data_IF_610002113715
#
_entry.id   IF_610002113715
#
_cell.length_a   1.000
_cell.length_b   1.000
_cell.length_c   1.000
_cell.angle_alpha   90.00
_cell.angle_beta   90.00
_cell.angle_gamma   90.00
#
_symmetry.space_group_name_H-M   'P 1'
#
loop_
_entity.id
_entity.type
_entity.pdbx_description
1 polymer ?
#
# COMPACT_ATOMS: atom_id res chain seq x y z
N UNK A 1 10.43 -7.15 -8.25
CA UNK A 1 9.99 -8.14 -7.19
C UNK A 1 11.24 -9.26 -6.93
N UNK A 2 11.74 -9.71 -6.32
CA UNK A 2 12.68 -10.87 -5.69
C UNK A 2 12.47 -12.41 -6.41
N UNK A 3 11.99 -12.38 -7.88
CA UNK A 3 11.38 -13.25 -8.67
C UNK A 3 12.37 -14.46 -8.05
N UNK A 4 13.48 -14.67 -7.22
CA UNK A 4 14.09 -16.19 -6.78
C UNK A 4 13.85 -16.68 -5.44
N UNK A 5 13.03 -15.88 -4.43
CA UNK A 5 12.87 -16.45 -3.34
C UNK A 5 12.29 -18.01 -3.37
N UNK A 6 12.53 -18.81 -2.74
CA UNK A 6 12.10 -20.03 -2.57
C UNK A 6 11.94 -20.80 -1.37
N UNK A 7 10.74 -21.56 -1.03
CA UNK A 7 11.15 -22.44 0.50
C UNK A 7 11.35 -21.69 1.94
N UNK A 8 12.09 -21.56 2.91
CA UNK A 8 11.94 -20.69 3.91
C UNK A 8 12.62 -19.53 3.43
N UNK A 9 12.98 -19.21 2.74
CA UNK A 9 13.88 -17.95 2.64
C UNK A 9 12.50 -17.12 1.99
N UNK A 10 11.41 -17.44 1.42
CA UNK A 10 10.56 -17.19 0.91
C UNK A 10 9.39 -16.85 2.20
N UNK A 11 9.66 -17.61 3.07
CA UNK A 11 8.73 -17.36 4.46
C UNK A 11 9.41 -16.49 5.07
N UNK A 12 10.55 -16.21 5.17
CA UNK A 12 11.27 -15.27 6.01
C UNK A 12 11.25 -14.18 5.29
N UNK A 13 11.05 -13.53 4.02
CA UNK A 13 11.16 -12.50 3.88
C UNK A 13 9.44 -12.43 3.79
N UNK A 14 8.74 -13.10 3.88
CA UNK A 14 7.03 -12.85 3.99
C UNK A 14 7.44 -12.00 5.18
N UNK A 15 7.45 -13.04 6.27
CA UNK A 15 7.04 -12.27 7.50
C UNK A 15 7.73 -11.13 7.77
N UNK A 16 9.18 -10.74 7.70
CA UNK A 16 9.58 -9.59 7.37
C UNK A 16 8.86 -8.23 6.74
N UNK A 17 8.45 -8.51 5.35
CA UNK A 17 7.73 -7.62 4.97
C UNK A 17 6.12 -7.42 5.30
N UNK A 18 5.68 -8.31 5.62
CA UNK A 18 4.35 -7.93 6.96
C UNK A 18 4.38 -7.40 8.06
N UNK A 19 5.69 -7.56 8.74
CA UNK A 19 5.67 -6.87 9.95
C UNK A 19 6.25 -5.94 9.56
N UNK A 20 7.03 -5.03 8.58
CA UNK A 20 7.53 -3.97 8.54
C UNK A 20 6.43 -3.36 7.50
N UNK A 21 5.59 -3.58 6.99
CA UNK A 21 4.21 -3.04 6.01
C UNK A 21 3.42 -3.12 6.71
N UNK A 22 2.88 -1.91 7.05
CA UNK A 22 1.70 -1.58 7.95
C UNK A 22 0.56 -1.34 7.09
N UNK A 23 -0.23 -1.94 6.72
CA UNK A 23 -1.66 -1.83 6.00
C UNK A 23 -2.16 -0.93 7.02
N UNK A 24 -3.34 0.33 6.51
CA UNK A 24 -4.13 1.09 6.80
C UNK A 24 -4.98 1.07 5.87
N UNK A 25 -6.47 1.26 6.16
CA UNK A 25 -7.33 1.56 5.53
C UNK A 25 -7.41 2.17 4.33
N UNK A 26 -7.68 2.56 2.92
CA UNK A 26 -7.64 2.89 2.25
C UNK A 26 -8.09 4.60 2.56
N UNK A 27 -9.24 4.65 2.92
CA UNK A 27 -9.90 5.92 3.84
C UNK A 27 -9.20 6.56 4.37
N UNK A 28 -8.49 5.88 5.51
CA UNK A 28 -7.43 6.36 5.90
C UNK A 28 -6.08 7.36 4.93
N UNK A 29 -5.97 6.69 4.23
CA UNK A 29 -4.30 7.26 3.32
C UNK A 29 -5.06 8.47 2.43
N UNK A 30 -6.67 8.32 1.74
CA UNK A 30 -7.36 9.64 1.36
C UNK A 30 -7.29 10.68 2.09
N UNK A 31 -7.31 10.27 3.34
CA UNK A 31 -7.54 11.31 4.16
C UNK A 31 -6.64 12.34 5.22
N UNK A 32 -5.48 11.55 4.91
CA UNK A 32 -4.16 12.42 5.31
C UNK A 32 -3.33 12.83 3.55
N UNK A 33 -3.95 12.66 2.49
CA UNK A 33 -4.08 13.21 1.23
C UNK A 33 -4.36 14.80 2.06
N UNK A 34 -5.73 14.25 1.82
CA UNK A 34 -6.83 15.72 2.05
C UNK A 34 -5.74 16.53 3.26
N UNK A 35 -5.49 16.47 4.06
CA UNK A 35 -4.77 16.97 5.05
C UNK A 35 -3.36 17.84 5.06
N UNK A 36 -2.87 17.14 4.32
CA UNK A 36 -1.71 17.77 3.20
C UNK A 36 -2.12 18.84 2.57
N UNK A 37 -2.81 18.86 2.25
CA UNK A 37 -3.07 19.47 1.00
C UNK A 37 -3.69 19.11 -0.46
N UNK A 38 -3.91 18.05 -0.56
CA UNK A 38 -4.08 17.51 -2.11
C UNK A 38 -5.26 17.80 -2.22
N UNK A 39 -5.94 17.86 -3.48
CA UNK A 39 -7.00 18.27 -3.89
C UNK A 39 -6.98 17.37 -5.20
N UNK A 40 -8.66 17.10 -5.59
CA UNK A 40 -9.10 16.18 -7.01
C UNK A 40 -8.59 14.70 -6.22
N UNK A 41 -8.66 14.46 -5.07
CA UNK A 41 -7.93 13.04 -4.56
C UNK A 41 -9.30 11.77 -5.13
N UNK A 42 -8.75 10.70 -5.71
CA UNK A 42 -9.62 9.82 -5.81
C UNK A 42 -8.65 8.52 -6.67
N UNK A 43 -9.55 7.40 -6.07
CA UNK A 43 -9.39 6.09 -6.53
C UNK A 43 -8.88 5.70 -7.76
N UNK A 44 -8.37 5.22 -8.74
CA UNK A 44 -8.60 4.91 -10.03
C UNK A 44 -9.14 2.96 -9.95
N UNK A 45 -8.45 3.04 -9.00
CA UNK A 45 -7.91 0.97 -9.01
C UNK A 45 -8.23 0.32 -7.59
N UNK A 46 -8.86 -0.48 -7.30
CA UNK A 46 -8.77 -0.94 -6.12
C UNK A 46 -9.07 -2.93 -6.14
N UNK A 47 -8.56 -3.42 -5.43
CA UNK A 47 -8.47 -5.09 -5.34
C UNK A 47 -8.08 -5.40 -3.82
N UNK A 48 -8.68 -6.27 -3.26
CA UNK A 48 -8.08 -6.52 -1.59
C UNK A 48 -7.88 -5.75 -0.94
N UNK A 49 -6.54 -5.80 -0.94
CA UNK A 49 -5.81 -4.97 -0.11
C UNK A 49 -4.63 -4.10 -0.96
N UNK A 50 -4.58 -3.92 -2.04
CA UNK A 50 -3.65 -3.20 -2.81
C UNK A 50 -5.07 -2.09 -3.47
N UNK A 51 -4.55 -0.57 -3.58
CA UNK A 51 -5.20 0.21 -4.51
C UNK A 51 -4.28 0.81 -5.11
N UNK A 52 -4.49 1.34 -6.05
CA UNK A 52 -4.05 2.60 -7.02
C UNK A 52 -5.15 4.40 -6.67
N UNK A 53 -4.40 5.04 -6.31
CA UNK A 53 -4.75 6.53 -6.08
C UNK A 53 -4.06 7.59 -6.54
N UNK A 54 -4.63 8.64 -6.54
CA UNK A 54 -3.85 9.84 -6.81
C UNK A 54 -4.30 11.05 -6.20
N UNK A 55 -3.74 12.11 -6.52
CA UNK A 55 -3.99 14.06 -5.59
C UNK A 55 -3.47 14.90 -6.61
N UNK A 56 -3.64 16.14 -6.79
CA UNK A 56 -2.86 17.21 -7.07
C UNK A 56 -3.02 17.86 -6.15
N UNK A 57 -1.50 18.41 -5.84
CA UNK A 57 -1.01 19.68 -5.08
C UNK A 57 -1.03 20.45 -5.32
#
# INVERSE_FOLDING_TARGET
MRDNLRGEELKIWLRHAFKEDKPVALEDQLLWMKEAGFREIECVWRYQNLAVYYGLK
#
